data_IF_519565659125
#
_entry.id   IF_519565659125
#
_cell.length_a   1.000
_cell.length_b   1.000
_cell.length_c   1.000
_cell.angle_alpha   90.00
_cell.angle_beta   90.00
_cell.angle_gamma   90.00
#
_symmetry.space_group_name_H-M   'P 1'
#
loop_
_entity.id
_entity.type
_entity.pdbx_description
1 polymer ?
#
# COMPACT_ATOMS: atom_id res chain seq x y z
N UNK A 1 -23.81 -4.84 23.39
CA UNK A 1 -22.48 -4.94 22.57
C UNK A 1 -22.41 -5.83 21.41
N UNK A 2 -22.99 -5.37 20.65
CA UNK A 2 -23.45 -5.69 19.06
C UNK A 2 -22.40 -6.27 18.43
N UNK A 3 -22.62 -7.20 17.34
CA UNK A 3 -21.92 -7.54 16.31
C UNK A 3 -20.83 -6.89 15.51
N UNK A 4 -19.73 -7.27 15.85
CA UNK A 4 -18.92 -6.83 15.20
C UNK A 4 -17.89 -5.69 14.53
N UNK A 5 -17.66 -4.74 15.91
CA UNK A 5 -16.75 -3.33 15.97
C UNK A 5 -15.48 -3.53 15.04
N UNK A 6 -15.07 -4.32 13.93
CA UNK A 6 -14.08 -4.45 13.39
C UNK A 6 -14.28 -4.16 11.62
N UNK A 7 -13.47 -4.23 11.50
CA UNK A 7 -12.78 -3.39 9.62
C UNK A 7 -11.85 -4.23 9.04
N UNK A 8 -12.13 -4.16 7.94
CA UNK A 8 -11.13 -4.92 6.89
C UNK A 8 -10.09 -4.31 6.22
N UNK A 9 -8.34 -4.28 6.39
CA UNK A 9 -7.71 -4.24 5.20
C UNK A 9 -7.14 -4.90 5.19
N UNK A 10 -6.64 -4.77 3.28
CA UNK A 10 -5.60 -5.58 2.51
C UNK A 10 -4.13 -5.37 3.25
N UNK A 11 -3.58 -6.53 3.33
CA UNK A 11 -2.31 -6.34 3.32
C UNK A 11 -1.53 -6.36 1.54
N UNK A 12 -0.75 -5.36 1.36
CA UNK A 12 0.03 -4.93 0.14
C UNK A 12 1.02 -5.53 -0.13
N UNK A 13 1.50 -6.61 -1.37
CA UNK A 13 2.88 -6.68 -1.66
C UNK A 13 3.18 -5.14 -2.29
N UNK A 14 4.10 -4.44 -2.73
CA UNK A 14 4.58 -3.50 -3.05
C UNK A 14 5.56 -3.93 -4.19
N UNK A 15 6.03 -3.76 -5.45
CA UNK A 15 7.06 -4.87 -6.27
C UNK A 15 7.27 -3.75 -7.35
N UNK A 16 8.96 -3.72 -7.57
CA UNK A 16 9.47 -2.68 -8.96
C UNK A 16 9.23 -3.63 -9.74
N UNK A 17 8.65 -3.37 -11.27
CA UNK A 17 8.44 -3.28 -12.17
C UNK A 17 9.22 -2.64 -13.24
N UNK A 18 9.72 -3.10 -14.27
CA UNK A 18 9.99 -2.14 -15.50
C UNK A 18 10.20 -2.78 -16.50
N UNK A 19 9.99 -2.37 -17.89
CA UNK A 19 10.10 -2.61 -19.16
C UNK A 19 11.11 -3.87 -19.47
N UNK A 20 11.25 -4.90 -20.30
CA UNK A 20 12.32 -5.81 -20.07
C UNK A 20 13.61 -5.04 -20.98
N UNK A 21 14.73 -5.01 -20.29
CA UNK A 21 15.96 -5.02 -20.64
C UNK A 21 16.00 -3.26 -19.97
N UNK A 22 14.87 -2.63 -19.68
CA UNK A 22 14.96 -1.09 -19.32
C UNK A 22 16.00 -1.18 -18.71
N UNK A 23 17.10 -0.01 -18.65
CA UNK A 23 17.98 0.39 -17.73
C UNK A 23 17.19 1.60 -16.18
N UNK A 24 17.67 0.54 -15.16
CA UNK A 24 16.78 1.50 -13.93
C UNK A 24 17.93 2.69 -13.19
N UNK A 25 17.75 3.89 -13.24
CA UNK A 25 18.89 4.86 -12.32
C UNK A 25 18.17 4.90 -11.15
N UNK A 26 17.03 4.89 -10.63
CA UNK A 26 17.28 5.15 -9.30
C UNK A 26 17.42 3.73 -8.34
N UNK A 27 18.25 3.33 -8.48
CA UNK A 27 18.80 2.16 -7.33
C UNK A 27 18.24 0.64 -7.01
N UNK A 28 16.72 0.69 -7.66
CA UNK A 28 15.87 -0.53 -7.58
C UNK A 28 16.35 -1.18 -8.64
N UNK A 29 15.72 -2.47 -8.17
CA UNK A 29 16.25 -3.59 -9.06
C UNK A 29 14.28 -4.33 -9.76
N UNK A 30 14.74 -4.77 -10.44
CA UNK A 30 13.30 -5.73 -10.53
C UNK A 30 13.26 -6.98 -9.94
N UNK A 31 12.07 -6.79 -9.81
CA UNK A 31 11.58 -7.96 -8.47
C UNK A 31 11.91 -7.40 -6.60
N UNK A 32 12.35 -6.28 -6.58
CA UNK A 32 12.35 -5.63 -5.37
C UNK A 32 11.05 -5.45 -4.72
N UNK A 33 10.95 -5.41 -3.93
CA UNK A 33 9.47 -5.63 -2.98
C UNK A 33 9.28 -5.25 -1.66
N UNK A 34 8.55 -4.60 -1.17
CA UNK A 34 8.07 -4.96 0.41
C UNK A 34 6.76 -5.21 0.32
N UNK A 35 6.44 -5.54 1.98
CA UNK A 35 5.03 -5.84 1.84
C UNK A 35 4.71 -4.83 3.31
N UNK A 36 2.90 -4.38 2.65
CA UNK A 36 2.76 -3.60 3.92
C UNK A 36 1.50 -4.99 4.84
N UNK A 37 1.60 -5.17 5.81
CA UNK A 37 1.32 -5.97 6.84
C UNK A 37 0.75 -5.20 7.43
N UNK A 38 -1.13 -4.85 7.40
CA UNK A 38 -1.57 -3.86 8.41
C UNK A 38 -0.82 -2.77 7.55
N UNK A 39 -0.65 -2.16 9.30
CA UNK A 39 0.15 -0.58 9.37
C UNK A 39 1.89 -1.05 9.07
N UNK A 40 2.20 -2.21 9.02
CA UNK A 40 3.64 -2.61 9.02
C UNK A 40 4.42 -2.50 7.91
N UNK A 41 5.05 -1.86 7.20
CA UNK A 41 6.10 -2.35 6.35
C UNK A 41 7.25 -3.12 6.53
N UNK A 42 7.11 -4.36 5.80
CA UNK A 42 8.62 -5.50 5.91
C UNK A 42 9.19 -4.98 4.25
N UNK A 43 10.59 -5.11 4.67
CA UNK A 43 11.16 -5.69 3.46
C UNK A 43 12.05 -7.33 3.80
N UNK A 44 12.29 -7.19 2.74
CA UNK A 44 13.39 -9.02 2.71
C UNK A 44 14.47 -8.52 3.48
N UNK A 45 15.49 -9.10 3.95
CA UNK A 45 15.94 -9.49 4.93
C UNK A 45 17.82 -9.25 3.66
N UNK A 46 18.23 -7.79 4.38
CA UNK A 46 19.30 -7.52 3.27
C UNK A 46 18.71 -6.57 1.43
N UNK A 47 17.86 -6.33 1.71
CA UNK A 47 17.16 -5.69 0.61
C UNK A 47 17.15 -4.02 1.10
N UNK A 48 17.30 -3.13 0.19
CA UNK A 48 16.96 -1.63 0.44
C UNK A 48 16.05 -1.19 -0.50
N UNK A 49 15.42 0.01 -0.34
CA UNK A 49 14.47 0.54 -1.35
C UNK A 49 14.93 2.02 -1.31
N UNK A 50 14.95 2.29 -2.27
CA UNK A 50 15.13 4.00 -2.81
C UNK A 50 13.66 4.61 -1.61
N UNK A 51 14.37 5.67 -0.83
CA UNK A 51 13.36 6.20 -0.41
C UNK A 51 12.60 7.56 -0.87
N UNK A 52 13.08 7.40 -2.22
CA UNK A 52 12.72 8.40 -3.42
C UNK A 52 11.14 7.82 -4.11
N UNK A 53 11.58 6.60 -4.24
CA UNK A 53 10.35 5.53 -4.78
C UNK A 53 9.66 5.03 -3.82
N UNK A 54 9.68 5.12 -2.29
CA UNK A 54 9.08 5.14 -1.16
C UNK A 54 8.17 6.22 -0.94
N UNK A 55 8.43 7.93 -1.13
CA UNK A 55 7.83 8.62 -1.29
C UNK A 55 7.20 8.96 -2.85
N UNK A 56 7.09 8.11 -3.80
CA UNK A 56 5.80 8.26 -4.22
C UNK A 56 4.77 7.27 -4.21
N UNK A 57 4.70 6.33 -3.41
CA UNK A 57 4.35 5.21 -3.42
C UNK A 57 3.24 5.38 -2.01
N UNK A 58 4.08 5.51 -0.75
CA UNK A 58 3.67 6.08 0.64
C UNK A 58 2.18 6.84 0.86
N UNK A 59 1.68 7.82 -0.18
CA UNK A 59 0.55 8.58 0.22
C UNK A 59 -0.59 7.72 -0.69
N UNK A 60 -0.28 6.50 -1.19
CA UNK A 60 -1.55 5.77 -1.99
C UNK A 60 -1.97 4.59 -1.11
N UNK A 61 -0.54 4.07 -0.55
CA UNK A 61 -1.29 2.69 0.04
C UNK A 61 -2.72 2.59 0.95
N UNK A 62 -2.86 3.61 2.08
CA UNK A 62 -3.96 3.79 2.48
C UNK A 62 -4.77 3.47 2.47
N UNK A 63 -5.31 4.03 0.90
CA UNK A 63 -6.40 4.20 0.06
C UNK A 63 -6.63 2.76 -0.83
N UNK A 64 -5.53 2.12 -0.75
CA UNK A 64 -5.42 0.82 -1.71
C UNK A 64 -5.54 -0.22 -0.66
N UNK A 65 -5.50 0.08 0.49
CA UNK A 65 -5.51 -1.07 1.60
C UNK A 65 -7.12 -1.14 1.77
N UNK A 66 -8.02 -0.08 1.51
CA UNK A 66 -9.40 0.28 1.81
C UNK A 66 -10.21 -0.70 0.54
N UNK A 67 -11.55 -0.98 0.67
CA UNK A 67 -12.15 -1.33 -0.52
C UNK A 67 -12.69 0.34 -1.04
N UNK A 68 -12.22 0.69 -2.43
CA UNK A 68 -12.70 1.90 -3.15
C UNK A 68 -13.80 1.20 -4.16
N UNK A 69 -14.17 2.25 -4.48
CA UNK A 69 -15.46 2.08 -5.34
C UNK A 69 -14.51 1.70 -6.68
N UNK A 70 -15.85 0.41 -7.38
CA UNK A 70 -15.39 0.25 -8.64
C UNK A 70 -15.13 0.85 -9.93
N UNK A 71 -15.68 2.42 -9.98
CA UNK A 71 -15.22 3.39 -10.88
C UNK A 71 -14.36 4.16 -10.69
N UNK A 72 -13.66 4.19 -9.56
CA UNK A 72 -12.48 4.93 -9.34
C UNK A 72 -11.08 4.50 -9.82
N UNK A 73 -10.41 5.31 -10.28
CA UNK A 73 -9.23 4.97 -10.62
C UNK A 73 -8.31 4.42 -9.98
N UNK A 74 -8.57 4.90 -8.31
CA UNK A 74 -7.71 3.99 -7.28
C UNK A 74 -8.01 2.90 -6.81
N UNK A 75 -9.31 1.95 -7.78
CA UNK A 75 -9.27 0.60 -8.10
C UNK A 75 -8.96 -0.29 -8.61
N UNK A 76 -8.40 0.29 -10.12
CA UNK A 76 -8.00 -0.14 -11.56
C UNK A 76 -6.16 0.38 -11.02
N UNK A 77 -5.95 1.35 -11.11
CA UNK A 77 -4.15 1.79 -11.43
C UNK A 77 -3.71 1.46 -10.40
N UNK A 78 -2.54 0.14 -10.22
CA UNK A 78 -2.35 -0.34 -9.44
C UNK A 78 -0.66 0.08 -9.53
N UNK A 79 0.06 0.52 -10.91
CA UNK A 79 0.91 1.09 -11.24
C UNK A 79 1.81 2.66 -10.90
N UNK A 80 2.45 2.64 -9.59
CA UNK A 80 3.00 4.27 -9.25
C UNK A 80 3.94 4.45 -10.44
N UNK A 81 4.56 5.33 -10.86
CA UNK A 81 5.80 5.80 -11.36
C UNK A 81 6.80 6.12 -10.39
N UNK A 82 8.03 5.58 -11.11
CA UNK A 82 9.31 6.49 -10.34
C UNK A 82 9.50 8.21 -10.48
N UNK A 83 9.45 8.55 -8.86
CA UNK A 83 9.40 10.56 -9.34
C UNK A 83 10.81 10.61 -10.31
N UNK A 84 11.64 9.93 -10.56
CA UNK A 84 12.40 10.32 -11.68
C UNK A 84 11.67 10.00 -13.08
N UNK A 85 11.45 11.00 -13.65
CA UNK A 85 10.86 10.80 -15.11
C UNK A 85 11.56 10.15 -16.36
N UNK A 86 12.64 9.92 -15.91
CA UNK A 86 13.72 9.29 -17.06
C UNK A 86 14.31 8.08 -16.36
N UNK A 87 13.65 7.34 -15.00
CA UNK A 87 13.62 6.24 -14.98
C UNK A 87 12.46 5.37 -15.10
N UNK A 88 11.89 4.27 -15.89
CA UNK A 88 11.28 3.95 -16.51
C UNK A 88 10.45 2.18 -15.82
N UNK A 89 11.42 2.21 -14.73
CA UNK A 89 10.69 1.55 -13.07
C UNK A 89 9.17 1.91 -12.60
N UNK A 90 8.30 1.15 -12.35
CA UNK A 90 6.97 1.78 -11.90
C UNK A 90 6.98 0.58 -10.20
N UNK A 91 6.47 0.90 -9.59
CA UNK A 91 5.98 0.01 -8.57
C UNK A 91 4.42 0.15 -8.63
N UNK A 92 4.19 -1.37 -8.44
CA UNK A 92 3.20 -1.97 -9.18
C UNK A 92 2.15 -2.79 -6.93
N UNK A 93 1.38 -2.11 -6.85
CA UNK A 93 0.47 -2.68 -5.83
C UNK A 93 -0.47 -4.07 -5.73
N UNK A 94 -0.04 -4.97 -5.21
CA UNK A 94 -0.99 -5.97 -5.22
C UNK A 94 -1.54 -6.08 -3.42
N UNK A 95 -2.84 -6.21 -4.01
CA UNK A 95 -3.63 -6.80 -2.98
C UNK A 95 -3.57 -8.12 -2.56
N UNK A 96 -3.18 -8.66 -1.31
CA UNK A 96 -2.91 -10.28 -0.96
C UNK A 96 -3.64 -10.70 0.05
N UNK A 97 -3.89 -10.16 1.10
CA UNK A 97 -4.80 -10.78 2.09
C UNK A 97 -5.54 -10.13 2.42
N UNK A 98 -6.76 -10.29 3.15
CA UNK A 98 -7.12 -9.20 4.25
C UNK A 98 -7.86 -9.86 5.75
N UNK A 99 -7.27 -8.39 5.86
CA UNK A 99 -6.74 -8.55 7.76
C UNK A 99 -7.75 -8.10 8.04
N UNK A 100 -8.31 -8.30 9.58
CA UNK A 100 -9.25 -7.93 10.12
C UNK A 100 -9.15 -6.85 11.50
N UNK A 101 -9.28 -6.13 11.92
CA UNK A 101 -9.06 -5.42 13.09
C UNK A 101 -9.97 -4.75 14.25
N UNK A 102 -9.59 -4.65 15.04
CA UNK A 102 -10.93 -4.27 16.17
C UNK A 102 -10.67 -2.58 16.35
N UNK A 103 -11.35 -1.78 16.24
CA UNK A 103 -11.96 -0.79 16.62
C UNK A 103 -10.87 -0.31 18.03
N UNK A 104 -11.16 -0.61 18.75
CA UNK A 104 -10.22 -0.65 20.41
C UNK A 104 -9.06 -0.83 20.36
N UNK A 105 -8.59 -1.77 19.57
CA UNK A 105 -6.99 -1.81 19.25
C UNK A 105 -6.55 -0.95 18.58
N UNK A 106 -6.51 -0.21 18.02
CA UNK A 106 -6.21 0.08 16.80
C UNK A 106 -6.32 2.24 17.40
N UNK A 107 -7.15 2.46 18.02
CA UNK A 107 -7.46 3.76 18.62
C UNK A 107 -7.93 4.30 19.97
N UNK A 108 -7.52 5.30 20.56
CA UNK A 108 -8.10 5.57 22.09
C UNK A 108 -9.10 5.81 21.71
N UNK A 109 -10.23 6.39 21.09
CA UNK A 109 -11.17 6.84 21.30
C UNK A 109 -12.34 6.15 20.67
N UNK A 110 -13.38 6.04 21.64
CA UNK A 110 -14.53 5.00 21.86
C UNK A 110 -15.44 5.49 20.27
N UNK A 111 -15.93 4.41 19.54
CA UNK A 111 -17.31 4.70 19.07
C UNK A 111 -18.33 5.25 19.34
N UNK A 112 -18.38 6.68 19.17
CA UNK A 112 -19.55 7.44 19.31
C UNK A 112 -21.07 7.01 19.08
N UNK A 113 -21.83 7.57 19.80
CA UNK A 113 -23.62 6.81 19.93
C UNK A 113 -23.82 6.63 17.97
N UNK A 114 -22.89 7.43 17.51
CA UNK A 114 -24.16 7.67 15.93
C UNK A 114 -22.71 7.53 15.05
N UNK A 115 -21.84 7.06 15.17
CA UNK A 115 -20.86 6.92 14.17
C UNK A 115 -20.76 8.46 13.44
N UNK A 116 -21.18 9.47 13.91
CA UNK A 116 -21.20 10.28 13.17
C UNK A 116 -19.83 11.22 12.79
N UNK A 117 -19.58 11.37 11.57
CA UNK A 117 -18.66 11.69 10.48
C UNK A 117 -17.41 12.60 10.93
N UNK A 118 -16.27 12.21 11.80
CA UNK A 118 -15.10 12.59 12.05
C UNK A 118 -15.07 13.82 13.11
#
# INVERSE_FOLDING_TARGET
>A
MSADEGFELWDLKVEVVAPEGAKIWCGAKVGDYFELRGEMLHLPPGQGMSIYSLASVLPLLAAKQRQTDPNDWMSTDAEIACPDPHCPSRLRITRTKLRRFNHSETTAVPLGDDNADI
#
